data_IF_624817935459
#
_entry.id   IF_624817935459
#
_cell.length_a   1.000
_cell.length_b   1.000
_cell.length_c   1.000
_cell.angle_alpha   90.00
_cell.angle_beta   90.00
_cell.angle_gamma   90.00
#
_symmetry.space_group_name_H-M   'P 1'
#
loop_
_entity.id
_entity.type
_entity.pdbx_description
1 polymer ?
#
# COMPACT_ATOMS: atom_id res chain seq x y z
N UNK A 1 23.28 -20.24 6.09
CA UNK A 1 22.34 -19.20 6.47
C UNK A 1 21.55 -20.31 6.88
N UNK A 2 20.81 -20.19 8.10
CA UNK A 2 19.85 -21.26 8.52
C UNK A 2 18.55 -20.58 8.17
N UNK A 3 17.90 -20.86 7.11
CA UNK A 3 16.67 -20.82 7.01
C UNK A 3 15.70 -21.80 7.26
N UNK A 4 14.72 -21.34 8.08
CA UNK A 4 13.84 -22.21 8.95
C UNK A 4 13.07 -22.89 7.89
N UNK A 5 12.84 -24.11 7.64
CA UNK A 5 11.90 -24.65 6.70
C UNK A 5 10.61 -25.09 7.64
N UNK A 6 9.61 -24.84 7.15
CA UNK A 6 8.43 -25.92 7.48
C UNK A 6 7.82 -26.12 6.06
N UNK A 7 7.35 -27.53 6.19
CA UNK A 7 6.72 -28.66 5.51
C UNK A 7 5.32 -28.21 6.14
N UNK A 8 4.11 -27.90 5.17
CA UNK A 8 3.07 -28.52 5.40
C UNK A 8 2.49 -29.18 4.47
N UNK A 9 1.80 -29.82 5.00
CA UNK A 9 0.74 -31.26 4.41
C UNK A 9 -0.83 -31.05 4.11
N UNK A 10 -1.42 -30.15 3.09
CA UNK A 10 -2.73 -30.59 2.66
C UNK A 10 -3.27 -31.56 1.77
N UNK A 11 -3.09 -32.85 2.65
CA UNK A 11 -3.50 -33.85 1.28
C UNK A 11 -2.58 -34.12 0.35
N UNK A 12 -3.61 -33.33 -0.57
CA UNK A 12 -2.79 -33.86 -2.44
C UNK A 12 -1.84 -32.88 -2.76
N UNK A 13 -1.49 -32.01 -1.81
CA UNK A 13 -0.38 -30.64 -2.13
C UNK A 13 0.37 -30.17 -0.91
N UNK A 14 1.60 -30.74 -0.79
CA UNK A 14 2.97 -29.83 0.10
C UNK A 14 3.43 -29.09 -0.12
N UNK A 15 3.40 -28.01 0.88
CA UNK A 15 4.51 -26.56 0.33
C UNK A 15 5.41 -26.51 1.66
N UNK A 16 6.68 -26.40 1.13
CA UNK A 16 7.67 -26.01 1.97
C UNK A 16 8.17 -24.60 2.23
N UNK A 17 7.60 -23.83 3.12
CA UNK A 17 7.69 -22.58 3.47
C UNK A 17 9.06 -22.39 3.84
N UNK A 18 10.16 -21.41 3.37
CA UNK A 18 11.32 -21.05 3.76
C UNK A 18 11.33 -19.77 4.32
N UNK A 19 11.65 -19.15 5.81
CA UNK A 19 11.59 -18.12 6.42
C UNK A 19 12.59 -17.51 6.22
N UNK A 20 12.95 -16.28 5.25
CA UNK A 20 14.40 -15.53 5.37
C UNK A 20 14.23 -14.45 5.93
N UNK A 21 15.10 -14.18 6.82
CA UNK A 21 14.98 -12.78 7.64
C UNK A 21 16.11 -12.32 7.00
N UNK A 22 15.96 -10.91 6.58
CA UNK A 22 16.56 -9.76 5.56
C UNK A 22 17.68 -9.00 6.82
N UNK A 23 17.53 -9.26 7.94
CA UNK A 23 18.09 -8.41 8.95
C UNK A 23 19.12 -9.41 9.34
N UNK A 24 19.77 -10.26 8.90
CA UNK A 24 20.91 -11.30 9.06
C UNK A 24 21.65 -10.78 7.53
N UNK A 25 21.28 -10.37 6.60
CA UNK A 25 22.24 -10.29 5.59
C UNK A 25 22.66 -8.91 5.91
N UNK A 26 24.16 -8.76 5.27
CA UNK A 26 25.09 -7.77 5.67
C UNK A 26 24.84 -6.82 4.13
N UNK A 27 24.18 -5.63 3.98
CA UNK A 27 23.61 -4.79 3.03
C UNK A 27 24.47 -3.77 2.47
N UNK A 28 25.82 -3.91 3.54
CA UNK A 28 26.64 -2.96 2.90
C UNK A 28 27.44 -3.46 2.26
N UNK A 29 27.59 -5.16 2.31
CA UNK A 29 28.44 -5.62 1.42
C UNK A 29 27.43 -5.93 0.16
N UNK A 30 26.56 -6.00 0.29
CA UNK A 30 25.36 -6.43 -0.77
C UNK A 30 25.14 -5.36 -1.92
N UNK A 31 25.01 -4.23 -0.94
CA UNK A 31 25.11 -3.10 -1.93
C UNK A 31 26.10 -2.28 -2.85
N UNK A 32 27.43 -2.75 -2.25
CA UNK A 32 28.70 -2.91 -3.07
C UNK A 32 28.42 -3.88 -4.25
N UNK A 33 28.33 -5.10 -3.36
CA UNK A 33 28.08 -6.10 -4.89
C UNK A 33 27.27 -5.70 -5.93
N UNK A 34 26.20 -5.16 -5.66
CA UNK A 34 25.03 -4.35 -6.74
C UNK A 34 25.39 -3.41 -7.28
N UNK A 35 26.12 -2.52 -6.87
CA UNK A 35 26.67 -1.60 -7.63
C UNK A 35 28.15 -1.56 -8.86
N UNK A 36 28.70 -2.58 -8.74
CA UNK A 36 30.01 -2.98 -9.05
C UNK A 36 29.15 -4.09 -10.63
N UNK A 37 28.06 -4.91 -10.00
CA UNK A 37 27.84 -5.43 -10.89
C UNK A 37 27.25 -4.99 -11.97
N UNK A 38 26.02 -3.74 -11.37
CA UNK A 38 25.29 -2.88 -12.33
C UNK A 38 26.38 -1.72 -13.57
N UNK A 39 27.33 -1.35 -12.59
CA UNK A 39 28.47 -0.70 -13.02
C UNK A 39 29.28 -1.10 -14.47
N UNK A 40 29.58 -2.73 -14.23
CA UNK A 40 29.78 -3.54 -15.27
C UNK A 40 28.47 -3.95 -15.95
N UNK A 41 27.18 -3.96 -16.04
CA UNK A 41 26.83 -4.53 -17.20
C UNK A 41 26.12 -5.69 -16.38
N UNK A 42 26.55 -6.28 -15.70
CA UNK A 42 26.46 -7.76 -15.27
C UNK A 42 24.67 -7.63 -14.52
N UNK A 43 24.64 -9.29 -14.98
CA UNK A 43 23.20 -9.65 -15.01
C UNK A 43 23.05 -9.44 -13.13
N UNK A 44 21.82 -8.74 -12.77
CA UNK A 44 21.75 -8.79 -11.44
C UNK A 44 20.53 -9.55 -10.76
N UNK A 45 20.39 -10.10 -9.85
CA UNK A 45 19.07 -10.73 -8.91
C UNK A 45 18.30 -9.49 -8.47
N UNK A 46 17.03 -9.02 -9.35
CA UNK A 46 16.03 -7.66 -8.35
C UNK A 46 15.29 -7.88 -7.19
N UNK A 47 15.63 -9.47 -6.57
CA UNK A 47 14.87 -9.24 -5.74
C UNK A 47 16.17 -9.08 -4.71
N UNK A 48 17.41 -9.16 -4.95
CA UNK A 48 18.47 -8.62 -3.94
C UNK A 48 18.40 -7.17 -3.90
N UNK A 49 18.13 -6.56 -5.07
CA UNK A 49 18.06 -5.07 -4.99
C UNK A 49 16.50 -4.32 -4.37
N UNK A 50 15.92 -5.04 -4.46
CA UNK A 50 14.32 -4.25 -4.24
C UNK A 50 14.04 -5.27 -2.40
N UNK A 51 15.00 -5.81 -1.72
CA UNK A 51 15.20 -5.89 -0.29
C UNK A 51 16.39 -5.19 0.32
N UNK A 52 17.13 -4.94 -0.56
CA UNK A 52 18.12 -4.32 -0.18
C UNK A 52 17.85 -3.39 0.76
N UNK A 53 17.31 -2.30 0.85
CA UNK A 53 16.73 -1.22 1.73
C UNK A 53 16.40 -1.91 3.11
N UNK A 54 15.80 -3.58 3.64
CA UNK A 54 15.41 -4.20 4.61
C UNK A 54 17.07 -4.82 5.10
N UNK A 55 18.22 -4.93 4.74
CA UNK A 55 19.50 -5.99 4.94
C UNK A 55 19.89 -4.81 6.00
N UNK A 56 20.93 -5.45 6.34
CA UNK A 56 21.50 -5.12 7.92
C UNK A 56 22.88 -4.18 7.38
N UNK A 57 22.29 -2.44 7.70
CA UNK A 57 23.42 -1.74 7.79
C UNK A 57 22.88 -0.65 9.19
N UNK A 58 23.95 -0.08 9.29
CA UNK A 58 24.17 1.26 10.18
C UNK A 58 23.91 2.48 9.83
N UNK A 59 23.16 2.53 8.33
CA UNK A 59 22.33 3.61 7.85
C UNK A 59 20.62 3.30 7.58
N UNK A 60 20.20 4.78 8.12
CA UNK A 60 19.04 4.61 7.83
C UNK A 60 18.20 4.22 7.24
N UNK A 61 16.94 3.96 7.54
CA UNK A 61 16.51 3.25 6.23
C UNK A 61 15.95 4.10 4.96
N UNK A 62 15.69 5.34 5.43
CA UNK A 62 15.42 6.25 4.39
C UNK A 62 16.99 6.20 3.20
N UNK A 63 17.52 6.39 4.15
CA UNK A 63 18.57 6.48 3.23
C UNK A 63 19.06 5.74 2.30
N UNK A 64 18.79 4.47 2.46
CA UNK A 64 18.93 3.00 2.02
C UNK A 64 17.97 2.41 0.92
N UNK A 65 16.56 3.57 1.15
CA UNK A 65 15.75 3.39 0.05
C UNK A 65 16.14 4.36 -1.05
N UNK A 66 16.70 5.28 -0.73
CA UNK A 66 17.30 6.57 -1.75
C UNK A 66 18.04 5.81 -2.44
N UNK A 67 19.60 5.15 -2.21
CA UNK A 67 20.52 4.57 -2.38
C UNK A 67 20.11 3.37 -3.24
N UNK A 68 18.84 2.65 -3.00
CA UNK A 68 18.62 1.79 -3.93
C UNK A 68 18.15 2.12 -5.10
N UNK A 69 16.88 2.94 -4.81
CA UNK A 69 16.14 3.57 -6.15
C UNK A 69 17.21 4.52 -6.96
N UNK A 70 18.47 5.32 -6.99
CA UNK A 70 19.63 5.15 -7.05
C UNK A 70 20.06 4.11 -8.19
N UNK A 71 20.17 3.23 -7.66
CA UNK A 71 20.93 1.60 -8.15
C UNK A 71 19.66 1.01 -9.52
N UNK A 72 18.47 1.37 -9.31
CA UNK A 72 17.31 1.02 -9.94
C UNK A 72 17.32 2.09 -11.12
N UNK A 73 17.43 3.28 -11.16
CA UNK A 73 17.71 4.47 -12.00
C UNK A 73 18.67 3.74 -13.01
N UNK A 74 19.70 3.26 -12.72
CA UNK A 74 21.17 2.84 -13.97
C UNK A 74 21.04 2.11 -14.20
N UNK A 75 19.67 0.97 -14.34
CA UNK A 75 19.70 -0.46 -14.90
C UNK A 75 19.12 -0.19 -16.41
N UNK A 76 19.76 -0.78 -17.11
CA UNK A 76 19.68 -1.02 -18.72
C UNK A 76 18.56 -1.34 -18.85
N UNK A 77 17.27 -1.47 -18.66
CA UNK A 77 16.17 -2.01 -18.92
C UNK A 77 14.69 -1.00 -19.03
N UNK A 78 13.45 -1.70 -19.42
CA UNK A 78 13.01 -0.90 -20.01
C UNK A 78 12.13 -0.08 -18.57
N UNK A 79 11.63 1.63 -18.80
CA UNK A 79 11.47 2.18 -17.77
C UNK A 79 9.95 2.12 -16.93
N UNK A 80 9.31 1.41 -17.85
CA UNK A 80 8.20 0.78 -17.10
C UNK A 80 8.44 -0.44 -15.95
N UNK A 81 9.66 -1.02 -16.42
CA UNK A 81 9.88 -1.68 -15.43
C UNK A 81 10.73 -1.22 -14.03
N UNK A 82 11.71 -0.38 -14.52
CA UNK A 82 12.25 0.51 -13.59
C UNK A 82 11.16 1.13 -11.85
N UNK A 83 10.35 1.90 -12.99
CA UNK A 83 9.37 2.18 -12.28
C UNK A 83 8.28 1.25 -11.26
N UNK A 84 7.95 -0.05 -11.65
CA UNK A 84 7.68 -1.31 -11.21
C UNK A 84 8.84 -1.38 -10.01
N UNK A 85 9.81 -1.74 -10.16
CA UNK A 85 11.17 -2.00 -9.17
C UNK A 85 11.26 -1.29 -8.13
N UNK A 86 11.31 0.62 -8.24
CA UNK A 86 10.96 1.26 -7.44
C UNK A 86 10.00 1.39 -6.63
N UNK A 87 8.21 0.98 -7.24
CA UNK A 87 7.32 1.14 -6.73
C UNK A 87 7.38 -0.18 -5.79
N UNK A 88 7.87 -1.56 -5.58
CA UNK A 88 8.31 -2.47 -4.88
C UNK A 88 9.23 -2.39 -3.58
N UNK A 89 10.54 -1.52 -3.81
CA UNK A 89 11.18 -1.00 -3.07
C UNK A 89 10.71 -0.65 -2.01
N UNK A 90 10.19 0.67 -2.58
CA UNK A 90 9.03 1.87 -1.75
C UNK A 90 8.03 0.60 -0.83
N UNK A 91 7.02 0.08 -1.49
CA UNK A 91 6.11 -0.47 -0.83
C UNK A 91 6.69 -1.51 0.72
N UNK A 92 7.76 -2.65 0.12
CA UNK A 92 8.39 -2.85 1.09
C UNK A 92 8.74 -2.70 2.16
N UNK A 93 9.31 -1.63 2.17
CA UNK A 93 9.90 -0.47 3.11
C UNK A 93 8.88 0.29 4.09
N UNK A 94 7.59 0.71 3.22
CA UNK A 94 6.80 1.56 3.82
C UNK A 94 6.36 1.10 5.26
N UNK A 95 6.42 0.27 5.68
CA UNK A 95 6.16 -0.41 7.32
C UNK A 95 7.33 0.36 8.11
N UNK A 96 8.22 1.14 7.57
CA UNK A 96 9.62 1.46 8.69
C UNK A 96 9.56 2.74 8.24
N UNK A 97 9.43 3.38 7.00
CA UNK A 97 9.49 4.57 6.88
C UNK A 97 8.49 5.63 7.80
N UNK A 98 8.98 7.16 8.25
CA UNK A 98 7.33 7.83 8.42
C UNK A 98 7.08 8.54 7.45
N UNK A 99 6.40 9.16 7.78
CA UNK A 99 5.22 10.27 6.46
C UNK A 99 6.11 11.30 6.13
N UNK A 100 7.31 11.84 6.74
CA UNK A 100 8.11 12.59 6.70
C UNK A 100 8.94 12.16 5.67
N UNK A 101 9.82 10.76 5.72
CA UNK A 101 10.71 10.12 4.63
C UNK A 101 9.80 9.72 3.69
N UNK A 102 8.69 9.29 3.63
CA UNK A 102 7.85 9.22 2.36
C UNK A 102 7.90 10.79 2.11
N UNK A 103 7.44 11.28 2.05
CA UNK A 103 7.48 12.99 1.69
C UNK A 103 8.58 13.21 0.68
N UNK A 104 9.67 13.22 1.78
CA UNK A 104 11.22 13.41 1.00
C UNK A 104 11.51 12.53 -0.61
N UNK A 105 11.35 11.24 -0.18
CA UNK A 105 11.09 10.25 -1.67
C UNK A 105 10.42 10.25 -2.13
N UNK A 106 9.32 10.88 -2.39
CA UNK A 106 8.38 11.24 -3.48
C UNK A 106 9.03 12.34 -3.78
N UNK A 107 9.42 13.55 -3.28
CA UNK A 107 9.80 14.52 -4.07
C UNK A 107 10.98 14.19 -5.04
N UNK A 108 11.76 13.84 -4.04
CA UNK A 108 13.37 13.76 -4.79
C UNK A 108 13.22 12.57 -6.38
N UNK A 109 12.26 11.93 -5.94
CA UNK A 109 12.22 11.10 -7.38
C UNK A 109 11.42 10.99 -8.84
N UNK A 110 10.25 11.82 -7.74
CA UNK A 110 9.00 11.91 -9.34
C UNK A 110 8.36 11.07 -9.82
N UNK A 111 8.25 9.92 -9.19
CA UNK A 111 8.10 8.76 -9.69
C UNK A 111 6.43 8.70 -10.24
N UNK A 112 6.24 9.01 -11.16
CA UNK A 112 5.36 10.30 -12.35
C UNK A 112 3.86 8.92 -12.38
N UNK A 113 4.16 7.07 -12.21
CA UNK A 113 3.01 6.49 -12.96
C UNK A 113 2.36 5.89 -12.30
N UNK A 114 3.52 5.29 -10.83
CA UNK A 114 2.50 4.45 -10.09
C UNK A 114 1.69 5.51 -9.20
N UNK A 115 3.04 6.71 -8.14
CA UNK A 115 2.59 7.50 -7.37
C UNK A 115 1.18 8.48 -7.88
N UNK A 116 1.18 8.41 -9.27
CA UNK A 116 -0.53 9.04 -9.48
C UNK A 116 -1.35 8.61 -9.44
N UNK A 117 -0.90 6.99 -9.93
CA UNK A 117 -2.40 6.16 -9.88
C UNK A 117 -2.53 5.97 -8.26
N UNK A 118 -1.80 6.31 -7.26
CA UNK A 118 -2.39 5.81 -5.80
C UNK A 118 -2.75 7.28 -5.58
N UNK A 119 -2.04 7.95 -5.62
CA UNK A 119 -2.73 9.46 -5.59
C UNK A 119 -4.11 9.75 -6.21
N UNK A 120 -4.24 9.14 -7.21
CA UNK A 120 -6.10 9.26 -7.79
C UNK A 120 -6.64 8.61 -7.44
N UNK A 121 -6.36 7.26 -6.60
CA UNK A 121 -7.07 6.39 -5.75
C UNK A 121 -7.16 6.82 -4.14
N UNK A 122 -6.55 7.68 -3.70
CA UNK A 122 -5.95 8.47 -2.77
C UNK A 122 -6.91 9.50 -2.52
N UNK A 123 -7.35 10.26 -3.64
CA UNK A 123 -8.38 11.44 -4.18
C UNK A 123 -10.00 10.86 -4.03
N UNK A 124 -9.81 9.83 -4.75
CA UNK A 124 -11.30 8.73 -5.15
C UNK A 124 -11.98 8.61 -3.60
N UNK A 125 -10.86 7.58 -2.78
CA UNK A 125 -11.34 7.24 -1.47
C UNK A 125 -11.92 8.33 -0.55
N UNK A 126 -10.57 9.59 -0.73
CA UNK A 126 -11.33 10.43 0.20
C UNK A 126 -12.75 11.17 -0.41
N UNK A 127 -13.14 11.58 -1.61
CA UNK A 127 -13.97 11.77 -1.64
C UNK A 127 -15.05 10.73 -1.54
N UNK A 128 -15.11 9.70 -1.55
CA UNK A 128 -16.02 8.73 -1.33
C UNK A 128 -16.55 8.66 0.89
N UNK A 129 -14.95 8.78 1.11
CA UNK A 129 -14.92 9.15 2.80
C UNK A 129 -15.98 9.98 3.09
N UNK A 130 -15.61 11.59 1.86
CA UNK A 130 -16.46 12.80 2.20
C UNK A 130 -18.08 12.78 2.12
N UNK A 131 -18.36 12.08 0.73
CA UNK A 131 -19.55 11.34 1.09
C UNK A 131 -20.34 10.89 1.90
N UNK A 132 -19.77 9.76 2.26
CA UNK A 132 -19.97 8.71 3.56
C UNK A 132 -20.63 9.82 4.88
N UNK A 133 -19.35 10.47 5.22
CA UNK A 133 -19.10 11.61 6.15
C UNK A 133 -20.50 12.77 6.06
N UNK A 134 -20.49 13.31 5.24
CA UNK A 134 -22.01 14.04 4.41
C UNK A 134 -23.20 13.15 5.05
N UNK A 135 -23.54 11.91 4.74
CA UNK A 135 -24.87 11.36 4.59
C UNK A 135 -24.92 11.34 6.03
N UNK A 136 -23.90 10.32 6.95
CA UNK A 136 -23.79 10.55 7.91
C UNK A 136 -24.15 11.80 9.16
N UNK A 137 -23.86 12.79 8.53
CA UNK A 137 -24.22 14.09 9.03
C UNK A 137 -25.78 14.23 8.81
N UNK A 138 -26.27 13.98 7.32
CA UNK A 138 -27.61 13.96 7.12
C UNK A 138 -28.45 13.32 7.69
N UNK A 139 -28.00 11.98 8.29
CA UNK A 139 -28.73 10.77 8.78
C UNK A 139 -29.39 11.21 10.78
N UNK A 140 -28.05 11.60 10.75
CA UNK A 140 -28.14 12.17 12.25
C UNK A 140 -28.83 13.71 12.43
N UNK A 141 -29.31 14.21 11.66
CA UNK A 141 -29.57 15.23 11.61
C UNK A 141 -31.16 15.15 11.17
N UNK A 142 -31.69 14.28 10.62
CA UNK A 142 -33.31 13.79 10.41
C UNK A 142 -33.57 12.86 11.24
N UNK A 143 -32.53 12.06 11.81
CA UNK A 143 -33.21 10.92 12.70
C UNK A 143 -32.63 11.12 14.16
N UNK A 144 -33.53 10.72 15.33
CA UNK A 144 -32.96 10.77 16.62
C UNK A 144 -32.88 9.62 17.23
N UNK A 145 -31.55 9.05 17.96
CA UNK A 145 -31.18 7.77 18.27
C UNK A 145 -30.76 7.02 17.52
N UNK A 146 -30.01 7.62 15.76
CA UNK A 146 -29.56 6.80 15.51
C UNK A 146 -27.74 6.14 16.39
N UNK A 147 -28.16 4.41 16.06
CA UNK A 147 -26.81 3.85 16.60
C UNK A 147 -25.67 3.70 16.08
N UNK A 148 -24.62 2.71 16.26
CA UNK A 148 -23.31 2.86 16.04
C UNK A 148 -23.79 1.48 14.60
N UNK A 149 -25.05 0.60 14.59
CA UNK A 149 -25.00 -0.49 13.18
C UNK A 149 -25.39 0.46 12.33
N UNK A 150 -26.55 1.51 12.56
CA UNK A 150 -26.36 2.20 11.05
C UNK A 150 -25.31 3.11 10.95
N UNK A 151 -24.40 3.67 11.25
CA UNK A 151 -22.82 4.16 10.95
C UNK A 151 -22.28 3.20 9.93
N UNK A 152 -22.16 1.86 10.83
CA UNK A 152 -21.33 1.15 10.19
C UNK A 152 -21.94 0.55 8.70
N UNK A 153 -23.27 0.42 8.78
CA UNK A 153 -24.10 -0.06 7.20
C UNK A 153 -23.75 1.27 6.25
N UNK A 154 -23.79 2.31 6.63
CA UNK A 154 -23.35 3.87 5.80
C UNK A 154 -21.92 3.49 5.35
N UNK A 155 -21.07 3.30 5.95
CA UNK A 155 -19.43 3.21 5.86
C UNK A 155 -19.26 1.83 4.55
N UNK A 156 -20.58 0.69 4.64
CA UNK A 156 -20.23 -0.32 3.69
C UNK A 156 -20.78 0.19 2.67
N UNK A 157 -21.47 0.81 2.79
CA UNK A 157 -22.65 1.29 1.55
C UNK A 157 -22.29 1.81 0.36
N UNK A 158 -22.07 1.38 -0.99
CA UNK A 158 -21.94 1.80 -2.19
C UNK A 158 -22.04 2.94 -2.65
N UNK A 159 -21.37 4.24 -2.86
CA UNK A 159 -21.93 5.42 -2.75
C UNK A 159 -23.29 5.91 -3.54
N UNK A 160 -22.85 5.27 -4.74
CA UNK A 160 -24.45 5.45 -5.53
C UNK A 160 -25.49 4.90 -4.87
N UNK A 161 -25.55 4.17 -4.01
CA UNK A 161 -26.49 3.66 -3.21
C UNK A 161 -27.21 4.93 -2.09
N UNK A 162 -26.20 5.45 -1.53
CA UNK A 162 -26.23 6.93 -0.50
C UNK A 162 -26.20 7.85 -0.98
N UNK A 163 -26.43 8.29 -2.51
CA UNK A 163 -27.12 9.27 -3.43
C UNK A 163 -28.49 8.85 -3.40
N UNK A 164 -28.76 8.05 -3.95
CA UNK A 164 -30.13 7.48 -4.28
C UNK A 164 -30.39 7.53 -3.20
N UNK A 165 -30.15 6.95 -1.78
CA UNK A 165 -31.05 7.32 -0.36
C UNK A 165 -31.31 9.03 -0.10
N UNK A 166 -29.92 9.98 -0.19
CA UNK A 166 -29.99 10.89 0.23
C UNK A 166 -31.27 12.02 -0.65
N UNK A 167 -31.23 11.49 -2.25
CA UNK A 167 -32.36 12.61 -2.92
C UNK A 167 -33.94 11.83 -2.34
N UNK A 168 -34.42 10.34 -1.73
CA UNK A 168 -35.49 10.27 -1.26
C UNK A 168 -35.71 9.76 0.43
N UNK A 169 -34.63 10.69 0.86
CA UNK A 169 -34.77 10.62 2.40
C UNK A 169 -35.78 11.45 3.30
N UNK A 170 -36.75 12.84 2.81
CA UNK A 170 -37.50 13.12 3.29
C UNK A 170 -38.58 12.22 3.02
N UNK A 171 -38.70 11.29 2.62
CA UNK A 171 -39.84 9.89 1.82
C UNK A 171 -39.64 9.10 3.01
N UNK A 172 -38.39 8.59 3.87
CA UNK A 172 -38.04 7.18 4.87
C UNK A 172 -38.64 7.77 6.02
N UNK A 173 -39.64 7.08 6.64
CA UNK A 173 -40.50 7.31 7.84
C UNK A 173 -39.46 7.39 8.76
N UNK A 174 -38.74 6.14 8.99
CA UNK A 174 -38.13 5.73 10.53
C UNK A 174 -36.30 5.04 10.36
N UNK A 175 -35.83 4.89 11.47
CA UNK A 175 -34.83 4.12 11.28
C UNK A 175 -34.96 2.70 10.62
N UNK A 176 -36.11 2.00 10.52
CA UNK A 176 -35.92 0.68 10.33
C UNK A 176 -35.89 0.57 9.06
N UNK A 177 -36.86 1.53 8.40
CA UNK A 177 -36.94 1.24 6.98
C UNK A 177 -35.46 2.11 6.29
N UNK A 178 -35.06 3.04 6.75
CA UNK A 178 -33.34 3.60 6.40
C UNK A 178 -32.53 2.23 6.51
N UNK A 179 -32.58 1.34 7.85
CA UNK A 179 -31.72 0.30 7.95
C UNK A 179 -31.75 -0.93 7.04
N UNK A 180 -33.20 -1.30 6.45
CA UNK A 180 -33.80 -1.81 5.45
C UNK A 180 -33.07 -1.63 3.95
N UNK A 181 -33.02 -0.17 4.10
CA UNK A 181 -32.93 0.54 2.55
C UNK A 181 -31.63 0.41 2.23
N UNK A 182 -30.42 0.73 3.43
CA UNK A 182 -29.15 0.02 3.64
C UNK A 182 -28.18 -0.92 3.37
N UNK A 183 -29.29 -2.09 3.61
CA UNK A 183 -28.65 -3.60 3.39
C UNK A 183 -29.12 -4.14 2.03
N UNK A 184 -30.34 -3.48 1.47
CA UNK A 184 -30.76 -3.85 0.02
C UNK A 184 -30.55 -2.72 -1.15
#
# INVERSE_FOLDING_TARGET
YTDSTAGFNCGSLGYNSTVVDMSKKDGKKKLVELKTKIENKEKINYLDLIFLPLMNSDQKIVDRVKETIKLEEKLEIEQNSKNNLVALTVVLSDKFLSDKDMSEIWRDYKMVKFFKYVEEQGKKEGEKQGEKKLFKKLIKGNFEGCDDKIMELIDQAEISKLEELSERISKIKDLKELEEALKH
#
